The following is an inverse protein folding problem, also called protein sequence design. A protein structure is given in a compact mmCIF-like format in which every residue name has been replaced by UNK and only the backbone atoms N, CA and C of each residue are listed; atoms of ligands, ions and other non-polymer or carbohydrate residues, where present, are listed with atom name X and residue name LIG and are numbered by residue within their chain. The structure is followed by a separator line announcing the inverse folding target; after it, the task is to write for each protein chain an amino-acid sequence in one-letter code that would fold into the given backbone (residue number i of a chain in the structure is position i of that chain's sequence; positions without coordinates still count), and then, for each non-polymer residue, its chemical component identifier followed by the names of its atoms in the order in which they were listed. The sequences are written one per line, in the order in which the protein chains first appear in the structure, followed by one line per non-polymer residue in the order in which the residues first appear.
data_IF_147586113586
#
_entry.id   IF_147586113586
#
_cell.length_a   1.000
_cell.length_b   1.000
_cell.length_c   1.000
_cell.angle_alpha   90.00
_cell.angle_beta   90.00
_cell.angle_gamma   90.00
#
_symmetry.space_group_name_H-M   'P 1'
#
loop_
_entity.id
_entity.type
_entity.pdbx_description
1 polymer ?
#
# COMPACT_ATOMS: atom_id res chain seq x y z
N UNK A 1 26.57 46.81 -34.72
CA UNK A 1 25.63 47.08 -35.64
C UNK A 1 24.60 46.18 -35.49
N UNK A 2 23.41 46.47 -35.45
CA UNK A 2 22.19 45.97 -35.24
C UNK A 2 21.26 45.83 -36.18
N UNK A 3 20.25 44.64 -36.32
CA UNK A 3 19.39 44.38 -37.29
C UNK A 3 18.49 43.37 -36.87
N UNK A 4 17.01 43.07 -37.99
CA UNK A 4 16.48 41.92 -37.88
C UNK A 4 16.79 40.63 -37.99
N UNK A 5 16.79 39.06 -36.98
CA UNK A 5 17.27 38.04 -37.21
C UNK A 5 16.80 37.23 -38.27
N UNK A 6 17.18 36.79 -39.33
CA UNK A 6 16.57 36.00 -40.30
C UNK A 6 16.37 34.51 -39.69
N UNK A 7 17.22 34.09 -38.55
CA UNK A 7 17.25 32.81 -38.18
C UNK A 7 15.82 32.61 -37.33
N UNK A 8 14.76 33.90 -36.82
CA UNK A 8 13.73 33.67 -36.47
C UNK A 8 12.92 33.83 -37.71
N UNK A 9 12.03 32.78 -38.15
CA UNK A 9 11.47 32.42 -39.32
C UNK A 9 10.13 33.35 -39.32
N UNK A 10 9.50 33.65 -38.38
CA UNK A 10 8.65 34.49 -38.57
C UNK A 10 8.60 35.96 -39.07
N UNK A 11 10.33 36.48 -38.36
CA UNK A 11 10.83 37.85 -38.61
C UNK A 11 11.30 37.46 -39.96
N UNK A 12 11.80 36.42 -40.52
CA UNK A 12 12.56 36.43 -41.80
C UNK A 12 11.58 36.01 -43.11
N UNK A 13 10.50 35.80 -42.53
CA UNK A 13 9.09 35.62 -43.83
C UNK A 13 8.19 36.53 -44.03
N UNK A 14 7.79 37.27 -42.73
CA UNK A 14 6.78 37.93 -42.33
C UNK A 14 6.89 39.51 -41.60
N UNK A 15 7.64 39.45 -40.98
CA UNK A 15 7.57 41.28 -39.68
C UNK A 15 8.83 41.77 -40.93
N UNK A 16 9.90 41.40 -41.41
CA UNK A 16 10.79 41.81 -41.91
C UNK A 16 10.09 42.44 -43.32
N UNK A 17 9.09 41.70 -43.62
CA UNK A 17 8.60 42.26 -44.92
C UNK A 17 6.73 43.52 -44.51
N UNK A 18 7.06 43.73 -43.17
CA UNK A 18 6.54 45.00 -42.92
C UNK A 18 6.73 46.19 -42.94
N UNK A 19 7.81 46.43 -43.23
CA UNK A 19 8.28 47.92 -43.67
C UNK A 19 8.75 47.71 -44.98
N UNK A 20 8.41 48.28 -45.84
CA UNK A 20 8.35 48.34 -47.77
C UNK A 20 9.71 48.89 -48.09
N UNK A 21 10.56 48.89 -47.38
CA UNK A 21 11.81 50.02 -47.46
C UNK A 21 12.90 48.44 -47.49
N UNK A 22 12.87 47.47 -46.59
CA UNK A 22 13.28 46.52 -46.39
C UNK A 22 14.35 45.46 -48.06
N UNK A 23 15.01 45.34 -48.19
CA UNK A 23 15.25 44.46 -49.63
C UNK A 23 15.79 43.28 -49.29
N UNK A 24 16.61 42.63 -48.72
CA UNK A 24 16.68 41.47 -48.22
C UNK A 24 17.31 41.26 -46.70
N UNK A 25 16.70 39.92 -46.00
CA UNK A 25 17.13 39.70 -44.58
C UNK A 25 18.76 39.14 -44.92
N UNK A 26 19.54 39.66 -43.57
CA UNK A 26 21.14 39.44 -43.98
C UNK A 26 21.30 38.68 -42.97
N UNK A 27 22.11 37.39 -43.11
CA UNK A 27 22.44 36.19 -42.28
C UNK A 27 23.84 36.93 -41.49
N UNK A 28 23.17 36.53 -40.13
CA UNK A 28 24.13 36.98 -38.73
C UNK A 28 25.56 36.69 -39.44
N UNK A 29 26.30 35.18 -39.96
CA UNK A 29 27.44 34.71 -40.66
C UNK A 29 27.95 36.09 -41.67
N UNK A 30 27.52 36.57 -42.42
CA UNK A 30 27.94 37.57 -43.59
C UNK A 30 27.65 38.50 -43.01
N UNK A 31 27.10 39.18 -42.00
CA UNK A 31 27.39 40.68 -41.17
C UNK A 31 28.67 40.64 -40.30
N UNK A 32 28.90 39.60 -39.71
CA UNK A 32 29.86 39.37 -38.79
C UNK A 32 31.37 38.77 -39.57
N UNK A 33 31.53 38.64 -40.77
CA UNK A 33 32.48 38.62 -41.50
C UNK A 33 33.37 40.50 -41.80
N UNK A 34 32.58 41.15 -41.82
CA UNK A 34 32.58 42.64 -42.97
C UNK A 34 33.13 42.88 -41.08
N UNK A 35 33.30 42.95 -39.84
CA UNK A 35 34.60 43.89 -39.02
C UNK A 35 35.77 42.63 -39.00
N UNK A 36 35.47 41.37 -39.52
CA UNK A 36 36.84 40.90 -39.77
C UNK A 36 37.68 40.86 -41.08
N UNK A 37 36.82 41.21 -41.94
CA UNK A 37 37.85 41.55 -42.98
C UNK A 37 38.34 42.92 -42.97
N UNK A 38 37.49 44.19 -42.39
CA UNK A 38 38.49 45.22 -42.30
C UNK A 38 39.06 45.46 -40.83
N UNK A 39 39.48 44.38 -40.68
CA UNK A 39 40.66 43.95 -39.06
C UNK A 39 40.38 44.09 -37.98
N UNK A 40 39.05 44.18 -37.34
CA UNK A 40 38.98 43.98 -36.17
C UNK A 40 39.49 42.81 -35.76
N UNK A 41 40.17 42.66 -34.36
CA UNK A 41 40.64 41.65 -33.69
C UNK A 41 40.08 40.29 -33.36
N UNK A 42 38.87 41.04 -33.29
CA UNK A 42 37.21 39.94 -32.58
C UNK A 42 36.10 40.55 -32.72
N UNK A 43 35.52 39.45 -32.94
CA UNK A 43 33.77 39.49 -33.72
C UNK A 43 32.93 38.77 -32.61
N UNK A 44 31.88 39.28 -32.50
CA UNK A 44 31.20 38.27 -31.62
C UNK A 44 29.22 38.63 -32.10
N UNK A 45 28.71 37.57 -32.73
CA UNK A 45 27.10 38.19 -32.68
C UNK A 45 26.09 37.95 -31.78
N UNK A 46 25.37 38.81 -31.03
CA UNK A 46 24.70 38.78 -29.86
C UNK A 46 22.89 38.33 -30.68
N UNK A 47 22.27 37.49 -30.04
CA UNK A 47 20.83 37.38 -30.51
C UNK A 47 20.48 38.31 -29.34
N UNK A 48 19.10 39.11 -29.42
CA UNK A 48 18.72 39.89 -29.08
C UNK A 48 17.21 39.84 -28.72
N UNK A 49 16.41 40.60 -27.44
CA UNK A 49 14.65 40.71 -27.80
C UNK A 49 13.81 39.31 -27.48
N UNK A 50 15.19 38.62 -27.28
CA UNK A 50 14.21 37.51 -26.80
C UNK A 50 13.37 37.39 -25.69
N UNK A 51 12.07 36.48 -25.43
CA UNK A 51 11.61 35.88 -24.95
C UNK A 51 12.27 35.73 -23.60
N UNK A 52 11.98 36.18 -21.75
CA UNK A 52 12.60 36.01 -20.93
C UNK A 52 12.00 34.47 -20.45
N UNK A 53 11.00 34.21 -20.71
CA UNK A 53 9.87 33.15 -19.96
C UNK A 53 10.64 31.62 -21.13
N UNK A 54 10.80 31.87 -22.76
CA UNK A 54 11.62 30.86 -23.36
C UNK A 54 12.83 30.84 -23.21
N UNK A 55 13.64 31.64 -22.35
CA UNK A 55 15.07 31.15 -22.11
C UNK A 55 15.44 30.07 -21.33
N UNK A 56 14.30 30.02 -20.02
CA UNK A 56 14.42 28.90 -18.80
C UNK A 56 13.65 28.27 -19.39
N UNK A 57 12.50 27.71 -20.26
CA UNK A 57 11.58 27.04 -20.55
C UNK A 57 12.36 25.63 -21.36
N UNK A 58 11.99 24.31 -20.81
CA UNK A 58 12.77 23.48 -21.46
C UNK A 58 11.42 22.76 -22.77
N UNK A 59 10.42 22.78 -22.09
CA UNK A 59 9.60 21.87 -23.22
C UNK A 59 8.67 23.26 -24.23
N UNK A 60 9.54 23.38 -25.44
CA UNK A 60 9.09 24.42 -26.54
C UNK A 60 8.15 23.65 -27.39
N UNK A 61 7.05 24.73 -27.75
CA UNK A 61 6.15 23.89 -28.46
C UNK A 61 7.13 24.46 -30.39
N UNK A 62 6.24 23.83 -31.34
CA UNK A 62 6.58 24.41 -32.85
C UNK A 62 6.18 25.80 -32.94
N UNK A 63 5.41 26.12 -32.57
CA UNK A 63 5.12 27.70 -32.16
C UNK A 63 6.35 28.53 -31.82
N UNK A 64 6.75 28.33 -30.74
CA UNK A 64 7.58 28.78 -30.10
C UNK A 64 9.39 28.25 -30.75
N UNK A 65 9.48 27.55 -31.66
CA UNK A 65 10.37 27.40 -32.40
C UNK A 65 10.54 28.07 -33.52
N UNK A 66 8.93 28.54 -34.03
CA UNK A 66 9.13 29.64 -35.21
C UNK A 66 9.40 31.00 -34.89
N UNK A 67 8.96 31.43 -33.98
CA UNK A 67 8.97 32.60 -33.61
C UNK A 67 9.46 32.79 -32.59
N UNK A 68 10.06 32.11 -31.34
CA UNK A 68 10.83 32.21 -29.87
C UNK A 68 12.12 32.49 -30.13
N UNK A 69 13.00 32.52 -31.30
CA UNK A 69 14.20 32.51 -31.75
C UNK A 69 14.45 34.56 -31.46
N UNK A 70 15.59 34.82 -31.25
CA UNK A 70 15.62 36.48 -30.74
C UNK A 70 15.12 36.75 -32.25
N UNK A 71 14.53 37.92 -31.99
CA UNK A 71 14.08 38.57 -33.06
C UNK A 71 15.02 39.36 -33.68
N UNK A 72 15.80 39.96 -32.99
CA UNK A 72 16.98 40.84 -33.63
C UNK A 72 18.62 40.41 -33.57
N UNK A 73 19.70 40.60 -33.78
CA UNK A 73 20.51 40.18 -33.55
C UNK A 73 21.60 41.73 -34.13
N UNK A 74 22.54 41.59 -33.42
CA UNK A 74 23.61 42.49 -33.16
C UNK A 74 24.97 41.79 -33.38
N UNK A 75 25.98 42.68 -34.06
CA UNK A 75 27.49 42.03 -34.03
C UNK A 75 28.03 43.28 -33.76
N UNK A 76 28.89 42.56 -32.62
CA UNK A 76 30.18 44.09 -32.17
C UNK A 76 31.50 43.46 -32.49
N UNK A 77 32.10 44.47 -32.63
CA UNK A 77 33.37 44.13 -32.96
C UNK A 77 35.01 44.47 -31.96
N UNK A 78 35.85 44.35 -32.03
CA UNK A 78 36.37 44.70 -31.23
C UNK A 78 37.82 45.32 -31.79
N UNK A 79 38.28 46.39 -31.65
CA UNK A 79 40.18 46.86 -32.37
C UNK A 79 40.82 45.79 -31.23
N UNK A 80 42.37 45.95 -32.38
CA UNK A 80 43.46 45.62 -31.31
C UNK A 80 43.66 46.71 -30.28
N UNK A 81 44.10 46.35 -29.20
CA UNK A 81 44.23 47.01 -27.62
C UNK A 81 45.63 46.06 -27.30
N UNK A 82 46.04 46.61 -25.95
CA UNK A 82 46.82 46.19 -24.93
C UNK A 82 46.23 45.02 -24.10
N UNK A 83 46.62 43.90 -23.98
CA UNK A 83 46.15 42.66 -23.15
C UNK A 83 45.34 43.37 -22.23
N UNK A 84 45.47 43.72 -21.16
CA UNK A 84 45.29 44.37 -19.90
C UNK A 84 43.63 45.12 -20.77
N UNK A 85 43.33 45.75 -21.73
CA UNK A 85 41.73 45.81 -21.84
C UNK A 85 41.22 44.94 -22.77
N UNK A 86 41.67 43.88 -23.54
CA UNK A 86 40.91 43.25 -23.94
C UNK A 86 40.45 42.35 -23.10
N UNK A 87 41.36 41.48 -22.03
CA UNK A 87 41.29 40.58 -21.12
C UNK A 87 39.58 41.12 -20.17
N UNK A 88 39.14 42.24 -19.92
CA UNK A 88 38.13 42.98 -20.05
C UNK A 88 37.09 42.02 -20.46
N UNK A 89 37.11 42.55 -21.55
CA UNK A 89 36.35 41.89 -22.42
C UNK A 89 35.67 40.21 -22.35
N UNK A 90 36.51 39.55 -22.37
CA UNK A 90 36.65 38.00 -22.57
C UNK A 90 36.12 37.04 -22.16
N UNK A 91 35.01 37.67 -20.78
CA UNK A 91 34.03 36.96 -20.05
C UNK A 91 32.59 36.94 -21.19
N UNK A 92 32.57 38.34 -21.46
CA UNK A 92 31.15 38.80 -22.19
C UNK A 92 31.66 37.97 -24.01
N UNK A 93 32.72 37.77 -24.45
CA UNK A 93 32.85 37.12 -26.00
C UNK A 93 32.63 36.00 -25.83
N UNK A 94 33.18 35.31 -24.58
CA UNK A 94 33.10 34.23 -24.47
C UNK A 94 31.59 33.22 -23.72
N UNK A 95 30.44 34.25 -23.77
CA UNK A 95 29.46 34.52 -23.50
C UNK A 95 28.55 33.89 -24.98
N UNK A 96 27.49 32.86 -24.81
CA UNK A 96 26.19 33.27 -25.83
C UNK A 96 25.20 33.98 -25.39
N UNK A 97 24.78 34.78 -25.87
CA UNK A 97 23.47 35.80 -25.66
C UNK A 97 22.36 35.26 -26.62
N UNK A 98 21.26 35.61 -26.44
CA UNK A 98 20.19 35.15 -27.16
C UNK A 98 19.78 33.62 -27.15
N UNK A 99 18.14 33.70 -28.30
CA UNK A 99 17.84 32.26 -28.17
C UNK A 99 18.38 32.30 -29.87
N UNK A 100 18.60 31.06 -29.94
CA UNK A 100 19.15 30.48 -31.39
C UNK A 100 18.27 29.67 -32.03
N UNK A 101 18.03 29.36 -33.56
CA UNK A 101 16.70 28.79 -34.02
C UNK A 101 17.51 27.24 -33.49
N UNK A 102 18.77 26.51 -33.63
CA UNK A 102 18.82 25.42 -32.77
C UNK A 102 19.18 25.37 -31.70
N UNK A 103 19.04 25.83 -30.60
CA UNK A 103 18.50 25.57 -29.67
C UNK A 103 17.38 25.14 -29.23
N UNK A 104 16.68 26.03 -29.68
CA UNK A 104 15.02 25.53 -29.65
C UNK A 104 14.46 24.11 -30.35
N UNK A 105 15.46 24.19 -31.69
CA UNK A 105 14.62 23.06 -32.52
C UNK A 105 15.47 21.51 -31.16
N UNK A 106 16.84 21.55 -30.86
CA UNK A 106 17.11 20.86 -29.37
C UNK A 106 15.90 20.54 -28.63
N UNK A 107 15.72 22.10 -28.07
CA UNK A 107 14.97 21.62 -27.11
C UNK A 107 13.46 21.05 -27.34
N UNK A 108 12.70 21.40 -28.76
CA UNK A 108 11.72 20.82 -28.91
C UNK A 108 11.40 19.24 -29.92
N UNK A 109 13.18 18.68 -30.19
CA UNK A 109 13.43 17.29 -30.59
C UNK A 109 13.34 16.63 -29.23
N UNK A 110 14.22 17.04 -28.11
CA UNK A 110 14.26 16.54 -27.24
C UNK A 110 12.81 16.10 -26.13
N UNK A 111 12.02 17.31 -26.33
CA UNK A 111 10.31 16.94 -26.09
C UNK A 111 9.79 15.93 -26.87
N UNK A 112 10.06 15.94 -28.17
CA UNK A 112 9.10 14.65 -28.59
C UNK A 112 9.82 13.49 -28.90
N UNK A 113 11.05 13.25 -28.62
CA UNK A 113 11.89 11.53 -27.70
C UNK A 113 10.88 11.32 -26.12
N UNK A 114 11.13 12.27 -24.99
CA UNK A 114 10.83 12.18 -24.06
C UNK A 114 9.13 11.85 -24.03
N UNK A 115 8.36 12.51 -24.95
CA UNK A 115 7.01 11.47 -25.18
C UNK A 115 7.10 10.33 -25.71
N UNK A 116 7.69 10.21 -27.02
CA UNK A 116 7.81 8.76 -27.22
C UNK A 116 8.31 7.38 -26.54
N UNK A 117 8.93 7.67 -25.71
CA UNK A 117 9.35 7.03 -24.72
C UNK A 117 8.99 7.05 -23.40
N UNK A 118 7.71 7.97 -23.06
CA UNK A 118 6.62 7.58 -22.20
C UNK A 118 5.76 6.85 -22.98
N UNK A 119 5.80 6.62 -24.36
CA UNK A 119 4.27 6.53 -24.96
C UNK A 119 4.42 4.97 -24.65
N UNK A 120 5.88 4.28 -24.88
CA UNK A 120 6.64 2.90 -25.21
C UNK A 120 6.21 2.41 -23.79
N UNK A 121 7.05 3.01 -22.90
CA UNK A 121 6.74 2.42 -21.48
C UNK A 121 5.37 2.90 -20.97
N UNK A 122 3.99 3.36 -21.52
CA UNK A 122 3.19 3.12 -20.95
C UNK A 122 2.37 1.74 -21.95
N UNK A 123 2.67 1.70 -23.12
CA UNK A 123 2.49 0.47 -24.03
C UNK A 123 2.98 -0.35 -23.25
N UNK A 124 4.04 -1.28 -23.09
CA UNK A 124 4.74 -1.77 -22.12
C UNK A 124 3.76 -2.33 -21.18
N UNK A 125 3.82 -1.16 -20.18
CA UNK A 125 2.71 -1.32 -18.68
C UNK A 125 1.37 -1.88 -19.27
N UNK A 126 0.81 -1.25 -20.21
CA UNK A 126 -0.70 -1.77 -20.50
C UNK A 126 -0.66 -3.38 -21.08
N UNK A 127 0.07 -3.78 -21.75
CA UNK A 127 0.73 -5.08 -21.88
C UNK A 127 0.84 -6.19 -21.23
N UNK A 128 1.58 -5.93 -19.72
CA UNK A 128 2.06 -6.29 -18.95
C UNK A 128 0.62 -6.79 -17.99
N UNK A 129 -0.71 -6.06 -18.45
CA UNK A 129 -1.12 -5.46 -16.97
C UNK A 129 -2.58 -6.37 -17.98
N UNK A 130 -2.85 -6.29 -18.95
CA UNK A 130 -3.18 -7.45 -20.13
C UNK A 130 -2.80 -8.96 -19.86
N UNK A 131 -1.53 -8.83 -20.13
CA UNK A 131 -1.37 -10.58 -19.55
C UNK A 131 -1.55 -11.15 -18.37
N UNK A 132 -1.32 -9.83 -17.14
CA UNK A 132 -1.45 -10.53 -15.71
C UNK A 132 -3.24 -10.69 -15.32
N UNK A 133 -4.15 -9.87 -16.33
CA UNK A 133 -5.21 -10.17 -16.55
C UNK A 133 -6.23 -11.43 -16.86
N UNK A 134 -5.15 -11.24 -18.22
CA UNK A 134 -5.53 -12.94 -18.72
C UNK A 134 -5.52 -14.06 -17.85
N UNK A 135 -4.15 -14.10 -16.94
CA UNK A 135 -3.52 -14.95 -16.51
C UNK A 135 -4.33 -15.25 -15.12
N UNK A 136 -5.77 -14.09 -14.58
CA UNK A 136 -6.18 -13.83 -12.88
C UNK A 136 -7.52 -14.39 -13.98
N UNK A 137 -7.89 -14.27 -14.99
CA UNK A 137 -9.23 -14.67 -15.49
C UNK A 137 -8.96 -16.20 -15.78
N UNK A 138 -7.89 -16.90 -15.95
CA UNK A 138 -7.36 -18.25 -16.00
C UNK A 138 -7.87 -18.82 -15.16
N UNK A 139 -7.18 -18.08 -13.87
CA UNK A 139 -7.33 -19.13 -12.54
C UNK A 139 -8.73 -18.97 -11.91
N UNK A 140 -9.23 -17.89 -12.09
CA UNK A 140 -10.63 -17.56 -11.81
C UNK A 140 -11.82 -18.59 -12.56
N UNK A 141 -11.41 -19.01 -13.87
CA UNK A 141 -12.22 -20.02 -14.76
C UNK A 141 -11.96 -21.21 -14.29
N UNK A 142 -10.84 -21.35 -13.81
CA UNK A 142 -10.22 -22.61 -13.65
C UNK A 142 -10.70 -23.24 -11.98
N UNK A 143 -10.69 -21.98 -11.00
CA UNK A 143 -10.97 -21.97 -10.21
C UNK A 143 -13.26 -22.34 -9.55
N UNK A 144 -13.84 -21.57 -10.46
CA UNK A 144 -15.03 -21.82 -10.61
C UNK A 144 -14.96 -23.83 -11.34
N UNK A 145 -14.46 -23.63 -12.49
CA UNK A 145 -14.62 -25.08 -12.69
C UNK A 145 -14.23 -26.11 -11.28
N UNK A 146 -12.93 -26.40 -10.80
CA UNK A 146 -13.17 -27.56 -9.71
C UNK A 146 -14.32 -27.00 -8.52
N UNK A 147 -14.49 -25.68 -8.44
CA UNK A 147 -15.82 -25.59 -7.12
C UNK A 147 -17.54 -26.18 -7.97
N UNK A 148 -17.67 -25.97 -9.37
CA UNK A 148 -18.61 -26.89 -9.88
C UNK A 148 -18.35 -28.63 -9.49
N UNK A 149 -17.46 -29.22 -9.95
CA UNK A 149 -16.84 -30.18 -9.71
C UNK A 149 -16.76 -30.46 -8.30
N UNK A 150 -16.57 -30.27 -7.30
CA UNK A 150 -17.00 -30.14 -5.72
C UNK A 150 -18.45 -30.18 -6.05
N UNK A 151 -19.02 -29.62 -6.47
CA UNK A 151 -20.64 -29.17 -5.88
C UNK A 151 -21.14 -30.69 -6.73
N UNK A 152 -21.17 -31.21 -7.81
CA UNK A 152 -21.23 -32.25 -8.20
C UNK A 152 -21.04 -33.21 -7.56
N UNK A 153 -19.85 -33.28 -6.79
CA UNK A 153 -19.50 -34.43 -5.73
C UNK A 153 -20.09 -34.57 -4.56
N UNK A 154 -20.42 -33.30 -3.99
CA UNK A 154 -20.93 -33.13 -3.09
C UNK A 154 -22.32 -33.68 -2.94
N UNK A 155 -23.36 -33.37 -4.28
CA UNK A 155 -24.73 -33.62 -4.67
C UNK A 155 -24.80 -35.13 -4.54
N UNK A 156 -23.47 -35.63 -5.16
CA UNK A 156 -23.48 -37.18 -5.69
C UNK A 156 -23.12 -38.13 -3.94
N UNK A 157 -22.16 -37.12 -3.29
CA UNK A 157 -22.33 -37.74 -2.09
C UNK A 157 -23.49 -37.46 -1.29
N UNK A 158 -24.45 -36.71 -0.91
CA UNK A 158 -25.42 -36.47 -0.50
C UNK A 158 -26.67 -37.49 -1.02
N UNK A 159 -26.67 -37.91 -2.68
CA UNK A 159 -27.65 -38.78 -3.20
C UNK A 159 -27.29 -39.69 -2.69
N UNK A 160 -25.96 -40.69 -2.48
CA UNK A 160 -25.72 -41.89 -1.75
C UNK A 160 -25.71 -41.74 -0.64
N UNK A 161 -25.38 -40.74 0.24
CA UNK A 161 -26.48 -41.02 1.41
C UNK A 161 -27.69 -41.18 1.72
N UNK A 162 -28.43 -40.53 0.85
CA UNK A 162 -29.53 -40.57 0.79
C UNK A 162 -30.36 -42.07 0.77
N UNK A 163 -29.57 -42.87 -0.38
CA UNK A 163 -30.21 -43.88 -0.83
C UNK A 163 -29.75 -45.11 0.39
N UNK A 164 -28.50 -44.65 1.22
CA UNK A 164 -28.32 -45.75 2.02
C UNK A 164 -29.23 -45.52 2.97
N UNK A 165 -29.55 -44.92 3.60
CA UNK A 165 -30.14 -44.29 4.54
C UNK A 165 -31.52 -44.66 4.59
N UNK A 166 -32.00 -44.58 3.42
CA UNK A 166 -33.55 -45.08 2.98
C UNK A 166 -33.67 -46.43 2.59
N UNK A 167 -32.52 -47.21 2.50
CA UNK A 167 -32.23 -48.90 1.90
C UNK A 167 -33.30 -49.51 3.10
N UNK A 168 -33.86 -50.62 2.84
CA UNK A 168 -34.76 -51.21 4.04
C UNK A 168 -33.30 -51.90 5.00
N UNK A 169 -32.43 -52.40 4.66
CA UNK A 169 -31.29 -52.94 5.56
C UNK A 169 -30.85 -52.00 6.79
N UNK A 170 -30.57 -50.75 6.72
CA UNK A 170 -30.60 -49.44 7.05
C UNK A 170 -31.36 -48.97 8.18
N UNK A 171 -32.89 -49.30 7.75
CA UNK A 171 -33.92 -49.06 8.21
C UNK A 171 -34.35 -50.10 9.85
N UNK A 172 -33.87 -51.09 9.33
CA UNK A 172 -34.33 -52.32 9.97
C UNK A 172 -33.11 -52.33 11.43
N UNK A 173 -31.38 -51.45 10.58
CA UNK A 173 -30.38 -51.92 11.89
C UNK A 173 -30.41 -50.04 12.44
N UNK A 174 -31.22 -49.05 11.98
CA UNK A 174 -31.07 -47.92 12.48
C UNK A 174 -31.28 -48.04 14.03
N UNK A 175 -32.55 -48.42 14.25
CA UNK A 175 -32.85 -48.37 16.31
C UNK A 175 -31.60 -49.41 16.96
N UNK A 176 -30.92 -50.36 16.29
CA UNK A 176 -29.87 -51.18 17.21
C UNK A 176 -28.43 -50.32 16.86
N UNK A 177 -28.26 -49.35 16.01
CA UNK A 177 -27.21 -48.54 15.91
C UNK A 177 -27.34 -47.43 16.83
N UNK A 178 -28.63 -46.75 16.83
CA UNK A 178 -28.95 -45.56 18.12
C UNK A 178 -28.65 -46.18 18.80
N UNK A 179 -29.44 -47.45 19.13
CA UNK A 179 -29.37 -48.38 20.71
C UNK A 179 -27.39 -48.14 21.23
N UNK A 180 -26.67 -48.96 19.98
CA UNK A 180 -24.97 -49.39 20.22
C UNK A 180 -24.28 -47.85 20.56
N UNK A 181 -24.76 -46.49 19.92
CA UNK A 181 -24.47 -45.56 20.71
C UNK A 181 -24.34 -44.71 21.66
N UNK A 182 -26.12 -45.19 21.71
CA UNK A 182 -26.41 -44.94 23.50
C UNK A 182 -25.73 -45.57 24.50
N UNK A 183 -25.30 -47.20 24.12
CA UNK A 183 -24.94 -47.82 24.99
C UNK A 183 -23.49 -47.28 25.38
N UNK A 184 -22.88 -47.35 24.33
CA UNK A 184 -21.42 -46.77 24.28
C UNK A 184 -21.28 -45.73 24.94
N UNK A 185 -22.11 -44.55 25.11
CA UNK A 185 -22.10 -43.42 25.40
C UNK A 185 -22.71 -43.24 26.87
N UNK A 186 -23.50 -44.32 27.06
CA UNK A 186 -24.08 -44.66 28.52
C UNK A 186 -22.92 -45.32 29.57
N UNK A 187 -21.92 -46.44 28.87
CA UNK A 187 -21.21 -47.27 29.36
C UNK A 187 -19.81 -46.19 29.29
N UNK A 188 -19.63 -45.29 28.69
CA UNK A 188 -18.28 -44.21 28.48
C UNK A 188 -18.60 -43.32 29.83
N UNK A 189 -20.17 -42.65 29.52
CA UNK A 189 -20.10 -41.96 30.96
C UNK A 189 -20.63 -42.35 32.02
N UNK A 190 -21.24 -43.85 32.40
CA UNK A 190 -20.97 -44.64 33.62
C UNK A 190 -20.26 -45.05 34.56
N UNK A 191 -19.06 -45.24 33.10
CA UNK A 191 -18.01 -45.84 33.83
C UNK A 191 -16.96 -44.15 34.07
N UNK A 192 -17.23 -43.04 33.27
CA UNK A 192 -16.75 -41.87 33.89
C UNK A 192 -17.44 -41.13 35.32
N UNK A 193 -18.40 -41.56 35.87
CA UNK A 193 -19.36 -41.18 36.52
C UNK A 193 -19.16 -42.18 38.06
N UNK A 194 -18.67 -43.47 37.79
CA UNK A 194 -18.00 -44.54 38.80
C UNK A 194 -16.46 -44.53 38.91
N UNK A 195 -15.69 -43.98 38.03
CA UNK A 195 -14.34 -44.01 38.45
C UNK A 195 -13.64 -42.59 38.49
N UNK A 196 -14.99 -41.68 39.18
CA UNK A 196 -14.92 -40.31 39.44
C UNK A 196 -13.89 -39.25 38.68
N UNK A 197 -13.39 -39.83 37.60
CA UNK A 197 -11.98 -39.17 36.78
C UNK A 197 -12.45 -37.66 36.42
N UNK A 198 -11.46 -36.75 36.99
CA UNK A 198 -10.83 -35.23 36.91
C UNK A 198 -11.94 -34.75 35.72
N UNK A 199 -12.31 -35.41 34.81
CA UNK A 199 -13.29 -34.21 33.31
C UNK A 199 -14.59 -34.91 33.88
N UNK A 200 -15.00 -35.52 35.11
CA UNK A 200 -16.54 -35.98 34.82
C UNK A 200 -17.44 -35.04 35.62
N UNK A 201 -18.88 -34.77 35.70
CA UNK A 201 -19.93 -33.66 35.56
C UNK A 201 -20.17 -34.11 37.05
N UNK A 202 -20.09 -35.43 37.80
CA UNK A 202 -20.32 -35.82 39.70
C UNK A 202 -19.62 -34.66 40.33
N UNK A 203 -18.44 -34.66 40.31
CA UNK A 203 -17.80 -33.47 41.39
C UNK A 203 -18.68 -32.41 40.73
N UNK A 204 -18.85 -32.05 39.72
CA UNK A 204 -19.59 -30.54 39.98
C UNK A 204 -20.78 -30.80 40.73
N UNK A 205 -21.69 -31.38 40.14
CA UNK A 205 -22.80 -31.59 41.09
C UNK A 205 -22.53 -32.02 42.42
N UNK A 206 -21.76 -32.83 43.07
CA UNK A 206 -21.91 -33.20 44.32
C UNK A 206 -20.79 -31.68 45.15
N UNK A 207 -20.22 -30.90 44.25
CA UNK A 207 -20.06 -29.34 44.57
C UNK A 207 -20.78 -28.54 45.12
N UNK A 208 -21.77 -28.55 43.99
CA UNK A 208 -23.24 -27.44 44.36
C UNK A 208 -23.78 -27.75 45.39
N UNK A 209 -24.56 -29.08 45.25
CA UNK A 209 -25.51 -29.86 46.69
C UNK A 209 -24.33 -29.68 48.12
N UNK A 210 -23.12 -29.81 48.27
CA UNK A 210 -22.67 -29.42 49.19
C UNK A 210 -22.57 -27.93 49.61
N UNK A 211 -22.00 -27.04 49.01
CA UNK A 211 -22.59 -25.53 49.21
C UNK A 211 -24.29 -25.16 49.40
N UNK A 212 -24.71 -25.67 48.36
CA UNK A 212 -26.50 -25.64 49.29
C UNK A 212 -26.65 -26.27 50.31
N UNK A 213 -26.16 -27.21 51.02
CA UNK A 213 -25.41 -28.21 52.31
C UNK A 213 -25.64 -27.05 53.07
N UNK A 214 -24.56 -26.59 52.86
CA UNK A 214 -23.44 -25.38 53.55
C UNK A 214 -24.10 -24.19 54.30
N UNK A 215 -24.91 -23.73 52.88
CA UNK A 215 -25.68 -22.66 53.24
C UNK A 215 -26.74 -23.27 54.12
N UNK A 216 -27.77 -24.01 53.46
CA UNK A 216 -28.57 -24.42 54.77
C UNK A 216 -28.51 -24.70 55.89
N UNK A 217 -27.17 -24.88 56.59
CA UNK A 217 -26.41 -25.37 57.92
C UNK A 217 -26.21 -24.06 58.57
N UNK A 218 -25.54 -23.52 57.72
CA UNK A 218 -25.35 -21.62 58.00
C UNK A 218 -26.97 -20.69 58.23
N UNK A 219 -27.94 -20.91 58.06
CA UNK A 219 -29.16 -20.16 58.03
C UNK A 219 -29.97 -20.87 58.93
N UNK A 220 -29.88 -22.01 59.71
CA UNK A 220 -30.27 -22.72 61.16
C UNK A 220 -29.35 -22.67 62.46
N UNK A 221 -29.54 -21.56 62.72
CA UNK A 221 -28.78 -21.61 64.32
C UNK A 221 -28.62 -23.46 64.97
N UNK A 222 -29.47 -24.11 65.06
CA UNK A 222 -29.52 -25.23 66.34
C UNK A 222 -29.03 -26.33 65.07
N UNK A 223 -28.32 -26.26 64.24
CA UNK A 223 -27.69 -27.41 63.35
C UNK A 223 -26.43 -26.71 63.07
N UNK A 224 -26.14 -25.25 63.37
CA UNK A 224 -24.82 -24.95 63.33
C UNK A 224 -24.21 -25.37 64.87
N UNK A 225 -24.91 -25.57 65.98
CA UNK A 225 -23.96 -25.66 67.21
C UNK A 225 -23.33 -27.43 67.15
N UNK A 226 -24.45 -28.53 66.55
CA UNK A 226 -23.90 -29.68 66.27
C UNK A 226 -23.07 -29.91 65.32
N UNK A 227 -23.12 -28.82 64.14
CA UNK A 227 -22.52 -29.75 62.79
C UNK A 227 -21.10 -28.98 63.77
N UNK A 228 -20.96 -27.74 64.22
CA UNK A 228 -19.15 -27.67 64.73
C UNK A 228 -19.07 -28.11 66.10
N UNK A 229 -19.61 -29.03 66.84
CA UNK A 229 -19.07 -29.91 68.07
C UNK A 229 -18.34 -31.11 67.14
N UNK A 230 -19.36 -31.77 66.11
CA UNK A 230 -18.64 -32.81 65.43
C UNK A 230 -17.52 -32.55 64.55
N UNK A 231 -17.11 -31.52 64.07
CA UNK A 231 -16.35 -30.43 63.04
C UNK A 231 -14.93 -30.77 64.16
N UNK A 232 -15.65 -30.17 64.99
CA UNK A 232 -14.29 -29.89 66.50
C UNK A 232 -13.27 -31.15 66.24
N UNK A 233 -14.10 -32.03 66.35
CA UNK A 233 -13.42 -33.72 66.36
C UNK A 233 -12.32 -34.19 65.18
N UNK A 234 -12.68 -33.46 64.07
CA UNK A 234 -12.36 -34.05 62.79
C UNK A 234 -11.24 -32.53 62.42
N UNK A 235 -10.46 -31.99 62.55
CA UNK A 235 -9.70 -30.56 61.85
C UNK A 235 -9.60 -30.92 60.18
N UNK A 236 -9.05 -31.76 60.03
CA UNK A 236 -9.14 -32.28 58.23
C UNK A 236 -10.22 -31.66 57.47
N UNK A 237 -11.32 -32.55 57.97
CA UNK A 237 -12.48 -32.26 57.47
C UNK A 237 -13.31 -30.84 57.71
N UNK A 238 -13.00 -30.43 58.57
CA UNK A 238 -12.93 -28.91 58.80
C UNK A 238 -12.46 -28.02 57.76
N UNK A 239 -11.38 -28.20 57.58
CA UNK A 239 -10.47 -27.26 56.81
C UNK A 239 -10.34 -27.20 55.21
N UNK A 240 -11.03 -28.53 54.83
CA UNK A 240 -11.41 -28.94 53.35
C UNK A 240 -13.11 -28.18 53.35
N UNK A 241 -13.86 -28.32 54.19
CA UNK A 241 -15.21 -27.80 54.14
C UNK A 241 -15.09 -26.22 53.79
N UNK A 242 -14.58 -25.36 54.59
CA UNK A 242 -14.23 -24.21 54.76
C UNK A 242 -13.81 -24.06 52.87
N UNK A 243 -12.48 -24.73 52.83
CA UNK A 243 -12.25 -24.54 50.87
C UNK A 243 -13.65 -24.47 49.95
N UNK A 244 -14.34 -25.52 50.24
CA UNK A 244 -15.54 -25.84 49.98
C UNK A 244 -16.26 -24.52 49.31
N UNK A 245 -16.02 -23.99 47.93
CA UNK A 245 -16.92 -22.34 48.12
C UNK A 245 -16.38 -21.47 48.19
N UNK A 246 -15.00 -21.68 48.76
CA UNK A 246 -13.92 -20.16 48.38
C UNK A 246 -13.18 -20.45 46.75
N UNK A 247 -13.96 -19.47 45.85
CA UNK A 247 -13.36 -19.23 44.48
C UNK A 247 -12.10 -18.84 44.71
N UNK A 248 -10.83 -19.42 44.93
CA UNK A 248 -9.67 -18.32 44.49
C UNK A 248 -9.80 -17.93 42.64
N UNK A 249 -10.47 -16.74 42.75
CA UNK A 249 -10.26 -16.44 41.47
C UNK A 249 -8.12 -15.79 41.18
N UNK A 250 -7.13 -16.89 41.10
CA UNK A 250 -5.82 -16.46 40.69
C UNK A 250 -6.11 -15.65 39.77
N UNK A 251 -6.24 -13.76 39.95
CA UNK A 251 -6.18 -13.04 39.09
C UNK A 251 -4.68 -12.70 39.10
N UNK A 252 -4.00 -13.35 38.54
CA UNK A 252 -2.23 -13.14 37.98
C UNK A 252 -2.02 -11.77 37.37
N UNK A 253 -2.06 -11.01 38.55
CA UNK A 253 -1.89 -9.34 37.65
C UNK A 253 -1.08 -8.93 37.02
N UNK A 254 0.56 -10.04 37.19
CA UNK A 254 2.02 -9.71 36.99
C UNK A 254 2.05 -10.45 35.51
N UNK A 255 1.00 -11.16 34.85
CA UNK A 255 1.74 -12.35 33.84
C UNK A 255 1.51 -11.70 32.61
N UNK A 256 1.26 -10.28 31.82
CA UNK A 256 1.14 -9.83 30.74
C UNK A 256 2.20 -9.66 29.55
N UNK A 257 3.61 -9.84 30.34
CA UNK A 257 4.77 -10.27 29.63
C UNK A 257 4.92 -11.54 28.56
N UNK A 258 4.79 -12.74 29.33
CA UNK A 258 5.22 -14.12 29.31
C UNK A 258 4.45 -14.79 28.08
N UNK A 259 2.89 -14.02 27.78
CA UNK A 259 1.73 -14.44 27.06
C UNK A 259 2.27 -13.94 25.83
N UNK A 260 2.54 -13.01 25.47
CA UNK A 260 3.08 -12.49 24.13
C UNK A 260 4.27 -13.83 23.49
N UNK A 261 4.99 -14.13 24.20
CA UNK A 261 5.27 -14.66 23.18
C UNK A 261 5.19 -16.20 22.55
N UNK A 262 4.07 -16.90 23.33
CA UNK A 262 3.42 -18.23 22.70
C UNK A 262 2.29 -17.97 21.86
N UNK A 263 1.97 -16.77 21.58
CA UNK A 263 1.00 -16.86 20.63
C UNK A 263 1.06 -17.13 19.49
N UNK A 264 0.15 -17.74 19.05
CA UNK A 264 0.39 -17.70 16.87
C UNK A 264 0.28 -16.71 16.16
N UNK A 265 0.90 -16.51 15.47
CA UNK A 265 1.03 -15.34 14.43
C UNK A 265 -0.19 -14.53 13.91
N UNK A 266 -1.25 -15.20 13.97
CA UNK A 266 -2.69 -14.83 13.59
C UNK A 266 -3.37 -14.43 14.86
N UNK A 267 -3.03 -14.33 15.84
CA UNK A 267 -3.18 -14.29 17.46
C UNK A 267 -2.39 -12.68 17.79
N UNK A 268 -0.99 -12.81 17.54
CA UNK A 268 -0.39 -11.70 17.44
C UNK A 268 -1.28 -10.19 16.78
N UNK A 269 -1.22 -10.71 15.54
CA UNK A 269 -1.88 -9.30 14.76
C UNK A 269 -3.01 -8.87 15.19
N UNK A 270 -3.85 -10.11 15.69
CA UNK A 270 -5.49 -9.73 15.93
C UNK A 270 -5.53 -8.83 17.22
N UNK A 271 -4.02 -9.22 18.51
CA UNK A 271 -4.22 -8.44 19.65
C UNK A 271 -3.67 -6.94 19.27
N UNK A 272 -2.45 -6.90 18.24
CA UNK A 272 -2.03 -5.25 17.81
C UNK A 272 -2.98 -4.48 17.59
N UNK A 273 -3.86 -5.43 16.55
CA UNK A 273 -5.27 -4.62 15.96
C UNK A 273 -6.28 -3.93 16.92
N UNK A 274 -6.57 -4.90 18.28
CA UNK A 274 -7.30 -4.38 19.35
C UNK A 274 -6.58 -3.62 19.87
N UNK A 275 -5.11 -3.53 20.46
CA UNK A 275 -4.62 -2.32 21.10
C UNK A 275 -4.68 -1.12 20.33
N UNK A 276 -4.61 -1.20 19.66
CA UNK A 276 -4.50 -0.08 18.10
C UNK A 276 -5.86 0.79 18.18
N UNK A 277 -6.78 0.22 18.22
CA UNK A 277 -7.79 0.18 17.95
C UNK A 277 -8.82 0.50 19.82
N UNK A 278 -8.00 0.23 20.88
CA UNK A 278 -8.28 0.88 22.11
C UNK A 278 -7.76 2.43 22.60
N UNK A 279 -6.09 1.98 22.03
CA UNK A 279 -5.52 3.53 21.99
C UNK A 279 -6.39 4.64 21.10
N UNK A 280 -6.76 4.61 19.75
CA UNK A 280 -7.36 5.10 18.95
C UNK A 280 -8.80 5.54 19.71
N UNK A 281 -9.33 4.67 20.28
CA UNK A 281 -10.90 5.00 21.41
C UNK A 281 -10.45 5.87 22.47
N UNK A 282 -9.58 5.78 23.52
CA UNK A 282 -9.05 6.88 24.13
C UNK A 282 -8.72 8.30 23.89
N UNK A 283 -7.97 8.33 22.26
CA UNK A 283 -7.56 9.58 22.15
C UNK A 283 -9.02 10.13 20.99
N UNK A 284 -9.90 9.86 21.02
CA UNK A 284 -11.40 9.88 20.32
C UNK A 284 -12.08 10.74 21.76
N UNK A 285 -12.02 9.69 22.86
CA UNK A 285 -12.40 10.21 23.92
C UNK A 285 -11.99 11.23 25.41
N UNK A 286 -10.99 11.87 24.50
CA UNK A 286 -10.00 13.15 25.34
C UNK A 286 -10.34 14.59 24.46
N UNK A 287 -11.19 14.44 23.29
CA UNK A 287 -10.96 15.74 22.86
C UNK A 287 -12.83 15.82 22.85
#
# INVERSE_FOLDING_TARGET
METPNPENIKVATENFYLDPTHIKPIPSKLLSFLPEFYGYNRTKTLRLQESKELTVQKNVNLFQVIEGVSPDYAVIAQKEANADVLEKFDKIFKQDFGLSLSTLTDRFENRLQNIEAKASEAEVKASEAEVKASEAKAKASEAKAKASEAEIQAKNAWDNYYTVVNSNSWKITMPLRLMGKFLRWFIYGSYHWLTFSPTSRPRRVIRQKMINIKNYINTHQRFKYITMAILNYFPHIRARLKRVGQIQFLYDKDNNIEIYQHLSPNAKRIYIKLKKDIEEQKRRGEK
#
